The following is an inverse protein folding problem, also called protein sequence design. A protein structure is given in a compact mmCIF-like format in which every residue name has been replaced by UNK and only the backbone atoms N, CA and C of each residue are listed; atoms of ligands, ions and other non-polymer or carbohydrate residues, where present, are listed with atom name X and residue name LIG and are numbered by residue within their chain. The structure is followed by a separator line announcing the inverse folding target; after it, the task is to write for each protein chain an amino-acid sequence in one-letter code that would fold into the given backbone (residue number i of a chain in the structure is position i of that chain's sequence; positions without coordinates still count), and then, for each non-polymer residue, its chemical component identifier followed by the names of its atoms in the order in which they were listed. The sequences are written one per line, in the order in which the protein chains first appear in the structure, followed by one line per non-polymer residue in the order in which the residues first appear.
data_IF_591169547592
#
_entry.id   IF_591169547592
#
_cell.length_a   1.000
_cell.length_b   1.000
_cell.length_c   1.000
_cell.angle_alpha   90.00
_cell.angle_beta   90.00
_cell.angle_gamma   90.00
#
_symmetry.space_group_name_H-M   'P 1'
#
loop_
_entity.id
_entity.type
_entity.pdbx_description
1 polymer ?
#
# COMPACT_ATOMS: atom_id res chain seq x y z
N UNK A 1 5.19 -30.69 9.10
CA UNK A 1 4.60 -29.52 7.46
C UNK A 1 5.57 -28.38 7.09
N UNK A 2 6.22 -28.83 5.51
CA UNK A 2 7.21 -27.62 5.45
C UNK A 2 6.20 -26.63 5.34
N UNK A 3 6.78 -25.31 5.90
CA UNK A 3 5.78 -23.60 6.24
C UNK A 3 5.89 -23.30 4.93
N UNK A 4 4.67 -22.35 4.77
CA UNK A 4 4.97 -21.54 3.41
C UNK A 4 5.71 -20.53 3.91
N UNK A 5 6.29 -19.95 2.89
CA UNK A 5 7.79 -19.03 2.87
C UNK A 5 7.93 -17.75 1.51
N UNK A 6 7.91 -17.55 1.39
CA UNK A 6 8.26 -16.26 0.12
C UNK A 6 9.79 -16.20 -0.43
N UNK A 7 9.60 -16.11 -1.92
CA UNK A 7 10.57 -15.59 -2.51
C UNK A 7 10.73 -14.42 -2.65
N UNK A 8 11.98 -13.35 -2.64
CA UNK A 8 11.34 -11.70 -2.73
C UNK A 8 12.26 -11.70 -4.21
N UNK A 9 11.79 -10.79 -5.27
CA UNK A 9 12.32 -10.45 -6.36
C UNK A 9 12.26 -8.90 -6.50
N UNK A 10 13.48 -8.48 -7.29
CA UNK A 10 13.59 -7.09 -7.57
C UNK A 10 13.79 -6.69 -9.21
N UNK A 11 13.26 -5.22 -9.10
CA UNK A 11 13.41 -5.04 -11.05
C UNK A 11 14.01 -3.37 -11.12
N UNK A 12 14.46 -3.08 -11.98
CA UNK A 12 14.62 -1.40 -12.01
C UNK A 12 13.24 -1.38 -13.07
N UNK A 13 13.00 -1.96 -14.03
CA UNK A 13 11.58 -2.15 -14.80
C UNK A 13 10.53 -2.83 -14.31
N UNK A 14 9.58 -2.46 -14.55
CA UNK A 14 7.99 -3.57 -13.95
C UNK A 14 8.34 -4.54 -15.14
N UNK A 15 7.96 -5.40 -14.39
CA UNK A 15 7.94 -6.65 -15.17
C UNK A 15 8.98 -7.44 -15.29
N UNK A 16 10.02 -6.58 -15.01
CA UNK A 16 11.46 -7.16 -15.44
C UNK A 16 11.94 -7.68 -13.94
N UNK A 17 12.05 -8.57 -13.46
CA UNK A 17 12.17 -9.14 -11.65
C UNK A 17 13.55 -10.32 -11.54
N UNK A 18 14.67 -9.91 -10.78
CA UNK A 18 15.59 -11.38 -10.93
C UNK A 18 15.15 -11.27 -9.05
N UNK A 19 15.44 -12.47 -8.52
CA UNK A 19 15.34 -12.73 -7.41
C UNK A 19 16.27 -12.57 -6.38
N UNK A 20 16.16 -11.77 -5.31
CA UNK A 20 16.73 -11.28 -4.73
C UNK A 20 17.32 -12.12 -3.24
N UNK A 21 16.08 -12.82 -2.84
CA UNK A 21 15.68 -13.49 -1.36
C UNK A 21 15.18 -14.71 -1.70
N UNK A 22 15.41 -15.79 -0.78
CA UNK A 22 14.60 -17.34 -1.24
C UNK A 22 14.29 -17.49 0.32
N UNK A 23 13.36 -18.00 0.30
CA UNK A 23 12.36 -18.82 1.64
C UNK A 23 12.58 -18.31 2.64
N UNK A 24 11.62 -16.92 2.48
CA UNK A 24 12.05 -15.62 3.64
C UNK A 24 10.16 -16.18 4.60
N UNK A 25 10.72 -16.15 5.59
CA UNK A 25 9.77 -16.47 6.39
C UNK A 25 8.11 -15.83 7.30
N UNK A 26 9.42 -14.62 7.14
CA UNK A 26 8.59 -13.31 7.74
C UNK A 26 7.32 -12.66 6.33
N UNK A 27 6.74 -11.96 6.62
CA UNK A 27 6.03 -10.98 5.93
C UNK A 27 6.34 -9.62 5.72
N UNK A 28 7.19 -9.90 5.82
CA UNK A 28 8.44 -8.16 5.67
C UNK A 28 9.90 -8.94 5.41
N UNK A 29 10.33 -7.92 4.32
CA UNK A 29 11.57 -8.12 3.94
C UNK A 29 12.29 -6.81 3.75
N UNK A 30 13.53 -6.30 4.04
CA UNK A 30 14.57 -5.53 3.94
C UNK A 30 15.37 -5.42 3.11
N UNK A 31 15.39 -4.67 1.88
CA UNK A 31 16.47 -4.82 0.70
C UNK A 31 17.56 -3.95 1.47
N UNK A 32 18.75 -4.24 1.92
CA UNK A 32 19.71 -3.12 2.19
C UNK A 32 20.93 -2.98 0.92
N UNK A 33 20.58 -3.45 -0.18
CA UNK A 33 21.20 -3.38 -1.46
C UNK A 33 20.81 -2.65 -2.26
N UNK A 34 20.30 -1.63 -1.41
CA UNK A 34 19.51 -0.74 -2.70
C UNK A 34 20.21 0.69 -2.68
N UNK A 35 20.02 1.30 -4.37
CA UNK A 35 20.79 2.49 -4.56
C UNK A 35 20.41 3.60 -4.17
N UNK A 36 20.74 4.84 -3.14
CA UNK A 36 19.94 5.95 -3.03
C UNK A 36 19.42 6.75 -4.69
N UNK A 37 18.14 7.13 -4.66
CA UNK A 37 17.64 7.70 -5.75
C UNK A 37 17.04 7.09 -7.25
N UNK A 38 17.37 5.63 -7.24
CA UNK A 38 17.18 5.11 -8.01
C UNK A 38 15.86 3.86 -7.54
N UNK A 39 14.91 3.92 -8.83
CA UNK A 39 14.06 3.38 -8.65
C UNK A 39 13.80 1.79 -8.74
N UNK A 40 12.51 1.03 -7.90
CA UNK A 40 12.83 -0.34 -7.55
C UNK A 40 11.11 -1.05 -7.91
N UNK A 41 11.17 -1.71 -8.28
CA UNK A 41 9.77 -2.73 -8.28
C UNK A 41 10.47 -3.81 -7.33
N UNK A 42 9.51 -4.16 -6.62
CA UNK A 42 9.56 -5.27 -6.19
C UNK A 42 7.94 -6.66 -6.24
N UNK A 43 8.36 -7.50 -6.41
CA UNK A 43 7.51 -8.65 -6.24
C UNK A 43 7.72 -9.58 -5.43
N UNK A 44 6.91 -10.50 -4.65
CA UNK A 44 6.78 -11.82 -4.09
C UNK A 44 5.41 -13.08 -4.70
N UNK A 45 6.75 -13.87 -4.58
CA UNK A 45 6.02 -15.38 -4.72
C UNK A 45 5.94 -16.35 -3.38
N UNK A 46 4.89 -17.21 -3.70
CA UNK A 46 5.15 -18.12 -2.10
C UNK A 46 5.54 -19.03 -2.47
N UNK A 47 6.45 -19.43 -1.61
CA UNK A 47 7.02 -20.95 -2.15
C UNK A 47 6.74 -21.97 -0.58
N UNK A 48 6.43 -23.39 -1.30
CA UNK A 48 5.65 -24.43 -0.55
C UNK A 48 6.49 -25.57 -0.84
N UNK A 49 6.57 -26.60 0.02
CA UNK A 49 7.22 -27.76 -0.49
C UNK A 49 6.38 -28.31 -1.78
N UNK A 50 5.34 -28.14 -2.14
CA UNK A 50 4.86 -28.68 -3.84
C UNK A 50 5.80 -27.31 -4.95
N UNK A 51 6.57 -26.45 -4.26
CA UNK A 51 7.23 -25.40 -5.18
C UNK A 51 6.60 -23.82 -5.38
N UNK A 52 7.22 -23.26 -6.10
CA UNK A 52 7.36 -22.04 -6.25
C UNK A 52 5.89 -21.06 -6.99
N UNK A 53 4.97 -20.30 -6.39
CA UNK A 53 3.77 -20.22 -7.32
C UNK A 53 4.52 -19.37 -8.72
N UNK A 54 3.70 -19.94 -9.77
CA UNK A 54 4.13 -20.00 -11.14
C UNK A 54 3.77 -18.39 -11.59
N UNK A 55 2.80 -17.91 -11.05
CA UNK A 55 2.70 -16.30 -11.22
C UNK A 55 3.60 -15.30 -10.20
N UNK A 56 3.35 -13.95 -10.35
CA UNK A 56 3.56 -12.84 -9.23
C UNK A 56 2.79 -12.52 -8.57
N UNK A 57 2.00 -13.10 -7.57
CA UNK A 57 1.36 -12.67 -6.42
C UNK A 57 0.56 -11.11 -6.67
N UNK A 58 1.67 -10.00 -6.72
CA UNK A 58 1.32 -8.85 -6.21
C UNK A 58 2.55 -7.63 -7.12
N UNK A 59 2.38 -6.64 -6.65
CA UNK A 59 3.90 -6.00 -6.83
C UNK A 59 3.82 -5.80 -5.19
N UNK A 60 4.88 -5.36 -4.62
CA UNK A 60 5.31 -5.32 -3.02
C UNK A 60 5.35 -4.05 -2.88
N UNK A 61 4.52 -3.46 -1.83
CA UNK A 61 4.61 -1.91 -1.55
C UNK A 61 6.11 -1.39 -0.95
N UNK A 62 6.97 -0.51 -1.51
CA UNK A 62 7.82 -0.15 -0.80
C UNK A 62 8.00 0.64 -0.06
N UNK A 63 8.56 0.93 1.56
CA UNK A 63 8.74 1.58 2.24
C UNK A 63 10.36 1.53 2.70
N UNK A 64 10.99 2.98 3.54
CA UNK A 64 12.41 3.18 3.76
C UNK A 64 12.57 2.73 4.94
N UNK A 65 13.43 1.91 4.96
CA UNK A 65 14.43 1.24 6.63
C UNK A 65 14.05 2.50 7.85
N UNK A 66 14.57 4.10 7.29
CA UNK A 66 14.57 4.92 8.36
C UNK A 66 12.55 5.05 8.81
N UNK A 67 11.57 4.98 8.29
CA UNK A 67 10.57 5.22 8.43
C UNK A 67 9.99 6.84 8.15
N UNK A 68 10.95 7.29 6.97
CA UNK A 68 11.12 8.76 6.84
C UNK A 68 9.64 9.30 6.19
N UNK A 69 9.82 8.16 5.27
CA UNK A 69 8.51 8.30 4.48
C UNK A 69 7.05 7.47 4.97
N UNK A 70 7.32 7.27 6.36
CA UNK A 70 6.00 5.76 5.96
C UNK A 70 4.64 7.02 6.39
N UNK A 71 3.91 6.22 5.74
CA UNK A 71 2.53 6.74 5.31
C UNK A 71 1.91 5.42 6.43
N UNK A 72 1.32 5.84 7.63
CA UNK A 72 0.20 4.59 8.08
C UNK A 72 -1.43 5.18 8.24
N UNK A 73 -2.08 4.34 7.47
CA UNK A 73 -3.44 5.13 8.10
C UNK A 73 -3.37 4.67 9.54
N UNK A 74 -4.48 5.36 10.23
CA UNK A 74 -4.61 5.36 11.66
C UNK A 74 -5.35 4.44 12.42
N UNK A 75 -6.88 4.92 11.52
CA UNK A 75 -8.18 4.42 12.04
C UNK A 75 -8.72 4.31 10.49
N UNK A 76 -9.82 3.49 10.39
CA UNK A 76 -10.62 3.58 9.45
C UNK A 76 -12.29 3.95 10.61
N UNK A 77 -12.87 4.80 10.79
CA UNK A 77 -14.12 5.34 11.26
C UNK A 77 -15.00 4.87 10.35
N UNK A 78 -16.21 4.04 11.21
CA UNK A 78 -17.97 4.12 10.34
C UNK A 78 -18.24 5.67 10.10
N UNK A 79 -19.20 5.66 9.48
CA UNK A 79 -20.09 7.06 9.50
C UNK A 79 -21.18 6.61 9.09
N UNK A 80 -22.60 7.29 9.55
CA UNK A 80 -23.85 6.77 8.58
C UNK A 80 -23.93 7.03 7.32
N UNK A 81 -23.14 8.24 6.70
CA UNK A 81 -22.75 8.45 5.02
C UNK A 81 -21.60 7.71 3.89
N UNK A 82 -20.88 7.39 5.14
CA UNK A 82 -19.49 6.65 4.52
C UNK A 82 -18.33 6.28 5.85
N UNK A 83 -16.91 6.51 5.55
CA UNK A 83 -15.87 5.75 6.10
C UNK A 83 -14.94 6.61 6.21
N UNK A 84 -14.69 7.46 6.97
CA UNK A 84 -13.49 8.48 7.63
C UNK A 84 -12.56 7.80 7.93
N UNK A 85 -11.12 8.32 7.37
CA UNK A 85 -10.35 7.14 7.39
C UNK A 85 -9.39 8.64 7.69
N UNK A 86 -8.50 8.55 8.84
CA UNK A 86 -7.50 9.37 9.34
C UNK A 86 -6.13 8.56 9.39
N UNK A 87 -5.29 9.19 7.96
CA UNK A 87 -3.55 8.97 7.74
C UNK A 87 -2.15 10.00 8.96
N UNK A 88 -1.75 9.41 9.15
CA UNK A 88 -0.72 9.74 10.05
C UNK A 88 0.79 9.88 9.10
N UNK A 89 1.65 10.98 8.70
CA UNK A 89 2.86 10.83 8.17
C UNK A 89 3.67 11.02 9.66
N UNK A 90 5.12 9.76 9.22
CA UNK A 90 6.36 9.77 10.01
C UNK A 90 6.74 10.90 10.65
N UNK A 91 7.89 11.21 9.32
CA UNK A 91 8.83 12.91 9.00
C UNK A 91 8.50 13.12 7.71
N UNK A 92 6.99 12.72 6.58
CA UNK A 92 7.10 13.68 5.99
C UNK A 92 6.07 14.84 6.45
N UNK A 93 6.05 15.67 5.58
CA UNK A 93 5.13 16.86 6.14
C UNK A 93 4.86 17.40 4.59
N UNK A 94 3.27 17.37 4.37
CA UNK A 94 2.35 17.91 3.25
C UNK A 94 2.38 19.55 3.19
N UNK A 95 2.71 19.83 1.37
CA UNK A 95 2.80 21.26 0.73
C UNK A 95 1.44 21.22 0.50
N UNK A 96 1.63 22.75 0.14
CA UNK A 96 0.11 22.67 -0.98
C UNK A 96 -0.06 22.51 -1.92
N UNK A 97 0.57 22.16 -2.74
CA UNK A 97 1.14 21.21 -4.02
C UNK A 97 1.24 19.77 -4.09
N UNK A 98 1.03 19.63 -3.17
CA UNK A 98 1.41 18.24 -2.99
C UNK A 98 -0.52 17.05 -3.11
N UNK A 99 -0.42 16.37 -3.97
CA UNK A 99 -1.27 15.28 -3.88
C UNK A 99 -1.35 14.54 -3.00
N UNK A 100 -2.62 14.32 -2.45
CA UNK A 100 -2.05 13.29 -0.98
C UNK A 100 -3.76 12.49 -0.94
N UNK A 101 -4.46 11.55 -0.65
CA UNK A 101 -5.61 11.40 -0.07
C UNK A 101 -5.44 9.35 -0.21
N UNK A 102 -6.31 8.86 -0.31
CA UNK A 102 -6.38 7.01 -0.54
C UNK A 102 -7.04 6.83 -1.74
N UNK A 103 -6.64 5.61 -1.95
CA UNK A 103 -6.99 4.46 -2.97
C UNK A 103 -7.32 3.37 -2.51
N UNK A 104 -9.04 3.30 -3.11
CA UNK A 104 -10.09 2.05 -2.56
C UNK A 104 -10.00 1.02 -3.46
N UNK A 105 -10.07 -0.53 -3.69
CA UNK A 105 -9.58 -1.48 -4.43
C UNK A 105 -10.64 -2.27 -3.87
N UNK A 106 -11.98 -2.70 -4.36
CA UNK A 106 -12.76 -3.84 -4.49
C UNK A 106 -12.03 -4.83 -4.52
N UNK A 107 -11.62 -6.12 -3.30
CA UNK A 107 -10.94 -7.14 -3.39
C UNK A 107 -12.36 -8.58 -3.29
N UNK A 108 -13.35 -8.19 -3.69
CA UNK A 108 -14.16 -9.33 -3.47
C UNK A 108 -14.71 -10.38 -4.89
N UNK A 109 -13.74 -9.01 -6.21
CA UNK A 109 -14.37 -10.07 -7.26
C UNK A 109 -13.04 -9.76 -7.97
N UNK A 110 -12.22 -10.18 -9.23
CA UNK A 110 -11.38 -10.68 -10.09
C UNK A 110 -10.50 -8.98 -10.69
N UNK A 111 -11.53 -8.09 -10.69
CA UNK A 111 -11.59 -7.10 -11.26
C UNK A 111 -11.57 -6.05 -10.15
N UNK A 112 -10.18 -5.44 -10.13
CA UNK A 112 -9.93 -4.83 -9.01
C UNK A 112 -10.05 -3.11 -9.74
N UNK A 113 -10.61 -2.25 -9.24
CA UNK A 113 -11.08 -0.97 -9.76
C UNK A 113 -10.07 -0.23 -8.96
N UNK A 114 -8.95 0.63 -8.86
CA UNK A 114 -8.88 1.85 -8.19
C UNK A 114 -9.53 3.04 -8.18
N UNK A 115 -10.14 3.22 -6.99
CA UNK A 115 -10.89 4.72 -6.89
C UNK A 115 -9.79 5.03 -5.89
N UNK A 116 -9.36 6.54 -6.62
CA UNK A 116 -8.91 7.64 -5.92
C UNK A 116 -9.52 8.53 -5.24
N UNK A 117 -9.36 9.08 -4.02
CA UNK A 117 -10.29 9.95 -3.02
C UNK A 117 -9.17 10.85 -2.86
N UNK A 118 -9.52 11.83 -3.05
CA UNK A 118 -8.74 13.03 -2.50
C UNK A 118 -8.51 13.08 -0.93
N UNK A 119 -7.59 13.60 -0.07
CA UNK A 119 -7.44 14.00 0.88
C UNK A 119 -7.71 15.65 1.35
N UNK A 120 -8.31 15.42 2.78
CA UNK A 120 -8.42 16.70 3.15
C UNK A 120 -7.42 16.83 4.36
N UNK A 121 -6.53 17.96 4.46
CA UNK A 121 -5.72 18.25 5.79
C UNK A 121 -6.05 19.44 6.98
N UNK A 122 -6.22 19.67 7.69
CA UNK A 122 -5.95 21.37 8.08
C UNK A 122 -5.03 21.95 7.98
N UNK A 123 -5.07 23.44 8.06
CA UNK A 123 -3.63 24.15 7.21
C UNK A 123 -2.49 23.62 8.23
N UNK A 124 -2.76 24.01 9.53
CA UNK A 124 -2.11 23.47 10.48
C UNK A 124 -1.23 22.03 11.06
N UNK A 125 -1.70 21.23 10.29
CA UNK A 125 -1.62 19.61 9.78
C UNK A 125 -0.64 19.08 8.94
N UNK A 126 0.57 19.27 8.68
CA UNK A 126 1.27 18.72 8.07
C UNK A 126 1.50 17.26 8.07
N UNK A 127 1.38 16.68 8.83
CA UNK A 127 1.76 15.55 9.69
C UNK A 127 0.55 14.50 9.33
N UNK A 128 -0.44 14.69 8.92
CA UNK A 128 -1.43 14.08 9.08
C UNK A 128 -2.92 14.53 7.81
N UNK A 129 -3.67 13.79 7.34
CA UNK A 129 -4.81 14.22 6.47
C UNK A 129 -5.95 13.36 6.98
N UNK A 130 -7.41 13.51 6.36
CA UNK A 130 -8.00 12.68 6.62
C UNK A 130 -8.77 12.56 5.06
N UNK A 131 -8.98 11.02 4.51
CA UNK A 131 -10.41 10.90 3.62
C UNK A 131 -11.49 10.66 4.11
N UNK A 132 -12.95 11.13 3.56
CA UNK A 132 -13.82 10.39 3.62
C UNK A 132 -13.91 9.58 2.30
N UNK A 133 -14.47 8.13 2.36
CA UNK A 133 -15.34 7.66 1.42
C UNK A 133 -16.70 7.43 1.92
N UNK A 134 -17.37 8.20 0.81
CA UNK A 134 -19.18 8.12 0.49
C UNK A 134 -19.43 6.90 0.42
N UNK A 135 -21.03 6.53 0.83
CA UNK A 135 -21.48 5.08 0.54
C UNK A 135 -21.06 4.78 -0.98
N UNK A 136 -21.27 5.96 -1.91
CA UNK A 136 -21.65 5.97 -3.11
C UNK A 136 -20.65 5.25 -3.88
N UNK A 137 -19.10 5.40 -3.41
CA UNK A 137 -17.94 5.11 -3.81
C UNK A 137 -17.86 3.87 -3.63
N UNK A 138 -19.32 2.83 -2.78
CA UNK A 138 -18.73 1.88 -2.16
C UNK A 138 -20.28 0.54 -2.44
N UNK A 139 -19.79 -0.50 -3.23
CA UNK A 139 -20.72 -1.14 -3.13
C UNK A 139 -21.44 -2.36 -1.69
N UNK A 140 -22.33 -2.12 -1.77
CA UNK A 140 -22.72 -3.50 -0.63
C UNK A 140 -22.00 -4.70 -0.89
N UNK A 141 -22.18 -5.16 0.30
CA UNK A 141 -21.72 -6.78 0.52
C UNK A 141 -19.99 -6.95 -0.25
N UNK A 142 -19.29 -6.14 -0.40
CA UNK A 142 -17.60 -5.70 -0.52
C UNK A 142 -17.00 -5.40 0.36
N UNK A 143 -15.61 -5.85 0.03
CA UNK A 143 -14.72 -6.33 0.65
C UNK A 143 -13.80 -4.94 0.08
N UNK A 144 -13.42 -4.24 0.36
CA UNK A 144 -12.70 -3.04 -0.16
C UNK A 144 -11.00 -3.07 0.51
N UNK A 145 -9.87 -3.18 -0.23
CA UNK A 145 -8.66 -2.70 0.63
C UNK A 145 -8.39 -0.79 0.32
N UNK A 146 -7.68 -0.73 1.45
CA UNK A 146 -7.79 0.69 1.56
C UNK A 146 -6.16 1.03 1.50
N UNK A 147 -5.76 2.18 0.57
CA UNK A 147 -4.06 2.46 0.85
C UNK A 147 -4.15 3.83 0.83
N UNK A 148 -3.35 4.82 1.74
CA UNK A 148 -2.66 5.78 1.42
C UNK A 148 -1.91 6.46 0.42
N UNK A 149 -2.01 7.62 -0.37
CA UNK A 149 -1.01 8.21 -1.12
C UNK A 149 -0.64 9.68 -1.00
N UNK A 150 1.04 9.79 -1.09
CA UNK A 150 1.37 10.92 -1.36
C UNK A 150 1.76 11.19 -2.63
N UNK A 151 1.94 11.91 -3.19
CA UNK A 151 2.48 12.55 -4.46
C UNK A 151 3.28 13.89 -4.15
N UNK A 152 4.48 13.68 -4.29
CA UNK A 152 5.31 15.21 -4.33
C UNK A 152 6.27 15.06 -5.35
N UNK A 153 6.68 16.11 -6.05
CA UNK A 153 7.28 16.37 -7.09
C UNK A 153 7.67 15.56 -8.22
N UNK A 154 6.14 14.50 -8.51
CA UNK A 154 5.85 13.54 -9.35
C UNK A 154 6.71 12.56 -9.33
N UNK A 155 6.92 12.24 -7.73
CA UNK A 155 6.93 10.75 -7.10
C UNK A 155 5.85 10.56 -6.36
N UNK A 156 5.22 9.76 -6.16
CA UNK A 156 4.07 8.61 -5.56
C UNK A 156 4.53 7.45 -4.24
N UNK A 157 3.98 8.07 -3.06
CA UNK A 157 4.12 7.18 -1.62
C UNK A 157 3.03 6.12 -1.60
N UNK A 158 3.19 5.22 -1.33
CA UNK A 158 1.87 4.38 -0.72
C UNK A 158 2.22 4.03 0.49
N UNK A 159 0.93 4.06 1.46
CA UNK A 159 1.48 2.93 2.45
C UNK A 159 1.28 1.65 2.50
N UNK A 160 2.35 0.78 3.02
CA UNK A 160 1.84 -0.57 3.01
C UNK A 160 0.74 -0.95 3.23
N UNK A 161 0.04 -1.96 2.30
CA UNK A 161 -0.88 -2.86 2.90
C UNK A 161 -0.99 -3.53 4.12
N UNK A 162 -1.33 -2.90 5.06
CA UNK A 162 -1.46 -3.64 6.61
C UNK A 162 -3.34 -3.72 6.60
N UNK A 163 -3.75 -5.08 6.62
CA UNK A 163 -5.16 -5.65 6.98
C UNK A 163 -5.78 -4.60 6.95
N UNK A 164 -6.00 -3.21 6.31
CA UNK A 164 -7.30 -2.54 6.41
C UNK A 164 -7.96 -2.57 4.99
N UNK A 165 -9.49 -3.42 6.09
CA UNK A 165 -10.20 -3.21 4.97
C UNK A 165 -11.83 -2.60 5.64
N UNK A 166 -12.04 -2.87 4.49
CA UNK A 166 -14.10 -2.10 4.74
C UNK A 166 -15.03 -3.37 4.24
N UNK A 167 -15.42 -3.81 5.13
CA UNK A 167 -16.86 -4.64 4.72
C UNK A 167 -17.96 -4.03 4.90
N UNK A 168 -18.49 -3.43 3.73
CA UNK A 168 -19.53 -3.20 3.10
C UNK A 168 -20.64 -3.91 3.81
N UNK A 169 -21.62 -3.74 4.68
CA UNK A 169 -22.83 -4.42 5.14
C UNK A 169 -23.70 -3.89 4.02
#
# INVERSE_FOLDING_TARGET
MEGTSYNVYRGEMLHEFTKIATAVKDTVFLDNNIVNDKQYYYTVKGLTGAGESNFHPNIATVFSAENNDKITIQVVETKEDGYLVKVKLNKLQLKENDAFGIIINNVSYLNVEDIKIEGTRRPEETKQFQAFIPLSKVKQNSNYTIKAFITKQGKTLESALVNQHITTK
#
